data_IF_672532785999
#
_entry.id   IF_672532785999
#
_cell.length_a   1.000
_cell.length_b   1.000
_cell.length_c   1.000
_cell.angle_alpha   90.00
_cell.angle_beta   90.00
_cell.angle_gamma   90.00
#
_symmetry.space_group_name_H-M   'P 1'
#
loop_
_entity.id
_entity.type
_entity.pdbx_description
1 polymer ?
#
# COMPACT_ATOMS: atom_id res chain seq x y z
N UNK A 1 13.89 -5.11 16.49
CA UNK A 1 12.90 -5.46 14.98
C UNK A 1 12.63 -3.73 14.52
N UNK A 2 13.11 -2.81 13.98
CA UNK A 2 13.26 -1.39 13.82
C UNK A 2 12.50 -1.27 12.50
N UNK A 3 11.34 -1.04 12.96
CA UNK A 3 9.68 -0.60 11.36
C UNK A 3 10.26 1.13 11.64
N UNK A 4 10.64 0.96 10.10
CA UNK A 4 10.66 2.68 9.78
C UNK A 4 9.57 2.85 8.60
N UNK A 5 8.94 4.32 8.61
CA UNK A 5 7.56 4.56 8.18
C UNK A 5 8.41 5.57 6.96
N UNK A 6 7.88 5.63 6.30
CA UNK A 6 8.12 6.66 5.04
C UNK A 6 7.08 6.46 3.97
N UNK A 7 7.39 8.14 2.98
CA UNK A 7 6.36 8.10 2.26
C UNK A 7 6.32 6.50 1.11
N UNK A 8 5.67 6.53 0.12
CA UNK A 8 5.87 5.61 -0.60
C UNK A 8 6.72 6.26 -2.17
N UNK A 9 7.28 5.58 -2.71
CA UNK A 9 7.75 5.57 -4.42
C UNK A 9 7.10 5.33 -5.23
N UNK A 10 7.58 5.86 -6.24
CA UNK A 10 6.77 5.00 -7.54
C UNK A 10 7.52 3.23 -7.36
N UNK A 11 8.50 2.88 -7.14
CA UNK A 11 9.47 1.62 -6.69
C UNK A 11 9.06 0.90 -6.14
N UNK A 12 8.40 1.28 -4.96
CA UNK A 12 7.23 0.41 -4.09
C UNK A 12 6.06 0.20 -4.69
N UNK A 13 5.64 0.57 -5.84
CA UNK A 13 4.19 -0.03 -6.51
C UNK A 13 3.87 -1.80 -6.42
N UNK A 14 5.10 -2.33 -7.08
CA UNK A 14 5.52 -3.54 -6.76
C UNK A 14 5.05 -3.98 -5.50
N UNK A 15 5.61 -3.74 -4.43
CA UNK A 15 5.55 -4.02 -3.15
C UNK A 15 4.25 -3.82 -2.41
N UNK A 16 3.34 -3.18 -3.12
CA UNK A 16 2.00 -2.40 -2.76
C UNK A 16 1.26 -3.30 -2.94
N UNK A 17 1.34 -3.36 -4.17
CA UNK A 17 0.50 -4.98 -5.00
C UNK A 17 0.68 -6.21 -3.97
N UNK A 18 1.85 -6.40 -3.95
CA UNK A 18 2.35 -7.86 -3.53
C UNK A 18 1.58 -8.30 -1.77
N UNK A 19 1.76 -6.87 -1.61
CA UNK A 19 1.33 -6.84 0.02
C UNK A 19 -0.24 -6.71 0.09
N UNK A 20 -0.88 -6.24 -0.91
CA UNK A 20 -2.34 -5.81 -0.77
C UNK A 20 -3.26 -7.36 -1.10
N UNK A 21 -2.42 -8.10 -2.08
CA UNK A 21 -2.95 -9.40 -2.83
C UNK A 21 -2.11 -10.29 -1.76
N UNK A 22 -1.68 -9.90 -1.00
CA UNK A 22 -1.05 -11.38 -0.45
C UNK A 22 -2.24 -11.67 1.39
N UNK A 23 -2.44 -10.20 1.74
CA UNK A 23 -3.21 -10.24 3.27
C UNK A 23 -4.26 -11.27 3.26
N UNK A 24 -4.81 -12.38 4.20
CA UNK A 24 -5.37 -13.18 4.71
C UNK A 24 -6.80 -11.99 4.25
N UNK A 25 -7.35 -11.18 5.06
CA UNK A 25 -8.76 -10.53 5.22
C UNK A 25 -8.49 -9.31 4.08
N UNK A 26 -10.17 -9.13 3.87
CA UNK A 26 -9.86 -8.94 2.87
C UNK A 26 -9.19 -8.74 0.98
N UNK A 27 -8.75 -9.82 1.08
CA UNK A 27 -8.16 -10.49 -0.22
C UNK A 27 -8.64 -10.36 -1.77
N UNK A 28 -8.00 -9.18 -2.34
CA UNK A 28 -8.41 -9.11 -3.59
C UNK A 28 -7.63 -9.34 -4.67
N UNK A 29 -7.64 -10.58 -5.95
CA UNK A 29 -6.89 -10.67 -6.89
C UNK A 29 -6.69 -8.90 -7.72
N UNK A 30 -5.70 -8.98 -8.42
CA UNK A 30 -5.12 -7.84 -9.21
C UNK A 30 -5.85 -8.01 -10.38
N UNK A 31 -6.48 -8.64 -10.44
CA UNK A 31 -8.16 -8.08 -11.53
C UNK A 31 -8.99 -7.81 -10.63
N UNK A 32 -9.52 -8.01 -9.96
CA UNK A 32 -10.53 -7.38 -8.55
C UNK A 32 -10.17 -5.86 -8.50
N UNK A 33 -8.75 -5.97 -7.63
CA UNK A 33 -8.40 -4.08 -8.26
C UNK A 33 -8.41 -3.53 -9.10
N UNK A 34 -8.17 -4.14 -10.22
CA UNK A 34 -8.23 -3.18 -11.67
C UNK A 34 -9.52 -2.85 -11.50
N UNK A 35 -10.48 -3.83 -11.87
CA UNK A 35 -12.13 -3.81 -11.37
C UNK A 35 -12.85 -2.10 -10.78
N UNK A 36 -12.14 -2.31 -9.78
CA UNK A 36 -12.12 -1.31 -8.87
C UNK A 36 -11.80 0.30 -9.38
N UNK A 37 -10.61 0.07 -10.29
CA UNK A 37 -9.93 0.94 -10.73
C UNK A 37 -8.37 1.24 -10.11
N UNK A 38 -8.17 0.27 -9.16
CA UNK A 38 -6.83 0.36 -7.98
C UNK A 38 -5.99 0.10 -9.46
N UNK A 39 -5.04 0.55 -10.04
CA UNK A 39 -4.12 -0.09 -11.34
C UNK A 39 -2.55 0.79 -10.72
N UNK A 40 -1.29 0.25 -11.33
CA UNK A 40 -0.15 0.48 -11.09
C UNK A 40 -0.27 2.15 -11.62
N UNK A 41 -0.83 2.85 -12.49
CA UNK A 41 -0.75 3.58 -12.99
C UNK A 41 -1.52 4.93 -12.48
N UNK A 42 -2.82 4.31 -11.57
CA UNK A 42 -3.42 4.86 -10.77
C UNK A 42 -2.77 5.24 -9.39
N UNK A 43 -2.21 4.41 -9.25
CA UNK A 43 -1.06 4.26 -7.69
C UNK A 43 -0.43 5.50 -8.14
N UNK A 44 0.44 5.23 -9.19
CA UNK A 44 1.95 6.12 -9.68
C UNK A 44 1.34 7.58 -9.66
N UNK A 45 -0.30 8.23 -10.24
CA UNK A 45 -0.55 8.85 -10.36
C UNK A 45 -1.15 10.01 -8.94
N UNK A 46 -0.97 8.94 -8.28
CA UNK A 46 -1.67 9.23 -6.98
C UNK A 46 -0.48 9.87 -5.90
N UNK A 47 0.77 8.82 -6.30
CA UNK A 47 2.12 9.14 -5.72
C UNK A 47 2.39 10.60 -6.39
N UNK A 48 2.46 10.96 -7.63
CA UNK A 48 2.47 11.99 -7.93
C UNK A 48 2.13 13.48 -7.34
N UNK A 49 0.63 13.62 -6.75
CA UNK A 49 0.04 14.45 -6.12
C UNK A 49 0.47 14.27 -4.70
N UNK A 50 -0.40 15.10 -3.66
CA UNK A 50 -0.37 15.07 -2.02
C UNK A 50 0.38 13.83 -1.40
N UNK A 51 1.16 13.85 -0.60
CA UNK A 51 1.30 12.86 0.39
C UNK A 51 0.14 12.00 0.67
N UNK A 52 -0.43 11.05 0.17
CA UNK A 52 -1.28 10.35 0.86
C UNK A 52 -1.11 9.20 1.05
N UNK A 53 0.15 8.67 0.77
CA UNK A 53 0.88 6.92 0.73
C UNK A 53 1.96 6.49 1.29
N UNK A 54 1.87 5.75 2.66
CA UNK A 54 2.97 5.75 3.34
C UNK A 54 3.60 4.04 3.18
N UNK A 55 4.56 3.31 3.26
CA UNK A 55 5.33 2.50 4.02
C UNK A 55 6.07 2.07 4.99
N UNK A 56 5.69 0.84 5.43
CA UNK A 56 6.47 0.50 6.55
C UNK A 56 7.59 -0.67 6.55
N UNK A 57 9.06 -0.55 6.74
CA UNK A 57 9.82 -1.14 6.08
C UNK A 57 10.50 -1.62 7.29
N UNK A 58 11.04 -3.28 6.96
CA UNK A 58 11.75 -3.90 8.20
C UNK A 58 12.86 -4.22 7.66
N UNK A 59 14.09 -3.82 7.95
CA UNK A 59 15.80 -4.06 7.08
C UNK A 59 15.39 -3.69 5.16
N UNK A 60 14.99 -2.24 5.41
CA UNK A 60 14.20 -2.08 3.97
C UNK A 60 13.48 -2.49 2.99
N UNK A 61 13.10 -3.59 3.78
CA UNK A 61 11.97 -4.44 2.70
C UNK A 61 10.67 -3.51 2.81
N UNK A 62 10.26 -3.36 2.32
CA UNK A 62 8.59 -3.18 2.66
C UNK A 62 7.59 -4.07 3.46
N UNK A 63 7.04 -4.07 4.23
CA UNK A 63 6.29 -5.27 5.28
C UNK A 63 5.11 -4.38 5.32
N UNK A 64 4.30 -2.96 5.12
CA UNK A 64 2.93 -3.18 5.30
C UNK A 64 2.83 -1.75 4.67
N UNK A 65 1.60 -0.82 4.34
CA UNK A 65 1.19 0.18 3.83
C UNK A 65 -0.08 0.97 4.18
N UNK A 66 -0.26 2.61 4.24
CA UNK A 66 -1.55 2.70 4.75
C UNK A 66 -1.57 3.74 3.97
N UNK A 67 -2.63 4.67 3.13
CA UNK A 67 -3.78 5.08 2.44
C UNK A 67 -4.20 6.44 3.32
N UNK A 68 -4.55 7.45 2.95
CA UNK A 68 -5.39 8.52 3.52
C UNK A 68 -6.10 9.02 2.19
N UNK A 69 -7.31 9.70 2.40
CA UNK A 69 -8.11 9.59 1.64
C UNK A 69 -8.18 11.53 1.83
N UNK A 70 -7.41 12.21 0.84
CA UNK A 70 -7.22 13.56 0.98
C UNK A 70 -8.67 14.50 1.53
N UNK A 71 -9.88 14.08 0.49
CA UNK A 71 -10.89 15.14 1.40
C UNK A 71 -11.30 14.75 2.60
N UNK A 72 -10.86 13.75 3.42
CA UNK A 72 -11.31 13.63 5.17
C UNK A 72 -10.59 13.21 5.68
N UNK A 73 -9.31 13.08 5.06
CA UNK A 73 -7.78 12.79 6.00
C UNK A 73 -8.05 11.36 6.87
N UNK A 74 -9.08 10.54 6.62
CA UNK A 74 -9.28 9.08 7.15
C UNK A 74 -8.25 7.98 6.46
N UNK A 75 -8.03 7.34 6.80
CA UNK A 75 -7.28 6.32 6.57
C UNK A 75 -8.53 5.46 5.59
N UNK A 76 -8.19 4.70 4.35
CA UNK A 76 -8.78 4.45 3.86
C UNK A 76 -8.35 2.99 3.27
N UNK A 77 -7.02 2.66 3.74
CA UNK A 77 -6.36 1.92 3.31
C UNK A 77 -5.27 1.31 4.35
N UNK A 78 -4.96 0.08 4.69
CA UNK A 78 -3.88 -0.04 5.97
C UNK A 78 -3.58 -1.78 5.45
N UNK A 79 -2.80 -2.83 5.37
CA UNK A 79 -2.38 -3.48 4.99
C UNK A 79 -0.65 -4.03 5.31
N UNK A 80 -0.49 -5.09 5.86
CA UNK A 80 0.48 -6.04 6.08
C UNK A 80 0.74 -7.08 5.80
N UNK A 81 1.96 -7.56 5.07
CA UNK A 81 2.20 -8.90 4.73
C UNK A 81 1.22 -9.96 5.65
N UNK A 82 1.06 -10.86 5.16
CA UNK A 82 0.65 -12.66 5.62
C UNK A 82 1.36 -12.67 6.98
N UNK A 83 2.87 -12.80 6.51
CA UNK A 83 3.65 -13.05 7.15
C UNK A 83 4.36 -12.24 8.82
N UNK A 84 4.05 -10.95 8.45
CA UNK A 84 3.98 -9.67 9.40
C UNK A 84 2.45 -9.25 10.20
N UNK A 85 1.87 -9.87 9.90
CA UNK A 85 0.18 -9.66 10.95
C UNK A 85 0.64 -10.58 12.34
N UNK A 86 -0.05 -9.64 13.11
CA UNK A 86 0.09 -9.63 14.66
C UNK A 86 -0.49 -8.13 15.80
#
# INVERSE_FOLDING_TARGET
MSIQVREARETDIGEIFAIRTSVAENHLSLEQLAEMGITTEAIAAMLAQESCLWVAEIDRVPVGFSMVRDETACVFGLFVRADHEG
#
